data_IF_340929149425
#
_entry.id   IF_340929149425
#
_cell.length_a   1.000
_cell.length_b   1.000
_cell.length_c   1.000
_cell.angle_alpha   90.00
_cell.angle_beta   90.00
_cell.angle_gamma   90.00
#
_symmetry.space_group_name_H-M   'P 1'
#
loop_
_entity.id
_entity.type
_entity.pdbx_description
1 polymer ?
#
# COMPACT_ATOMS: atom_id res chain seq x y z
N UNK A 1 4.05 21.58 7.46
CA UNK A 1 5.23 21.43 6.54
C UNK A 1 4.68 21.26 5.56
N UNK A 2 5.55 22.18 4.17
CA UNK A 2 5.48 21.85 2.79
C UNK A 2 6.74 21.91 2.30
N UNK A 3 7.30 20.67 1.40
CA UNK A 3 8.61 20.81 0.60
C UNK A 3 8.24 20.69 -0.53
N UNK A 4 9.03 21.13 -1.44
CA UNK A 4 8.73 21.26 -2.88
C UNK A 4 9.85 20.26 -3.38
N UNK A 5 11.04 19.98 -3.05
CA UNK A 5 11.72 19.67 -3.57
C UNK A 5 12.98 18.72 -1.98
N UNK A 6 13.06 17.28 -1.61
CA UNK A 6 13.60 17.22 -0.92
C UNK A 6 14.46 15.90 -1.00
N UNK A 7 15.86 15.67 -1.25
CA UNK A 7 16.95 14.82 -1.33
C UNK A 7 16.82 13.70 -0.32
N UNK A 8 17.18 14.19 1.18
CA UNK A 8 17.13 13.39 1.97
C UNK A 8 16.37 14.23 3.31
N UNK A 9 14.57 13.71 3.73
CA UNK A 9 14.32 14.58 4.67
C UNK A 9 13.44 13.15 5.81
N UNK A 10 14.15 13.74 7.03
CA UNK A 10 13.56 12.79 7.78
C UNK A 10 12.71 13.36 8.85
N UNK A 11 11.61 12.82 8.94
CA UNK A 11 10.51 13.78 10.02
C UNK A 11 9.94 12.51 11.03
N UNK A 12 10.66 12.91 12.01
CA UNK A 12 10.30 12.15 13.41
C UNK A 12 8.77 12.10 13.86
N UNK A 13 8.39 13.63 14.04
CA UNK A 13 6.81 13.72 14.32
C UNK A 13 6.36 14.57 13.19
N UNK A 14 5.30 14.40 12.73
CA UNK A 14 4.67 15.28 11.86
C UNK A 14 3.08 15.35 12.23
N UNK A 15 2.19 16.57 12.14
CA UNK A 15 1.08 16.38 12.04
C UNK A 15 0.78 16.38 10.21
N UNK A 16 1.01 17.53 9.73
CA UNK A 16 0.62 17.78 8.32
C UNK A 16 1.44 17.84 7.36
N UNK A 17 2.43 16.77 6.67
CA UNK A 17 3.20 17.08 5.65
C UNK A 17 3.09 17.09 4.46
N UNK A 18 2.93 18.01 3.36
CA UNK A 18 3.10 17.61 2.08
C UNK A 18 4.46 17.99 1.14
N UNK A 19 4.78 16.91 0.79
CA UNK A 19 6.08 16.44 -0.44
C UNK A 19 5.63 16.67 -1.84
N UNK A 20 6.26 18.15 -2.65
CA UNK A 20 6.05 17.87 -4.08
C UNK A 20 7.30 16.49 -4.68
N UNK A 21 7.96 16.64 -4.38
CA UNK A 21 9.34 15.46 -4.45
C UNK A 21 9.65 15.16 -3.47
N UNK A 22 10.62 13.73 -3.37
CA UNK A 22 11.43 13.21 -2.32
C UNK A 22 11.75 12.10 -2.51
N UNK A 23 12.99 12.28 -2.82
CA UNK A 23 14.45 11.10 -3.04
C UNK A 23 14.11 9.99 -2.14
N UNK A 24 15.12 10.43 -0.77
CA UNK A 24 14.56 9.78 0.50
C UNK A 24 14.00 10.40 1.41
N UNK A 25 13.01 9.28 1.84
CA UNK A 25 12.70 10.13 3.03
C UNK A 25 11.97 9.23 4.15
N UNK A 26 12.25 9.19 5.56
CA UNK A 26 12.24 8.12 7.07
C UNK A 26 10.69 9.28 7.13
N UNK A 27 9.91 8.91 7.77
CA UNK A 27 9.05 9.33 8.46
C UNK A 27 8.99 8.36 9.94
N UNK A 28 8.92 8.73 11.09
CA UNK A 28 8.57 7.83 12.28
C UNK A 28 7.07 8.28 12.68
N UNK A 29 6.90 9.15 12.53
CA UNK A 29 5.09 9.45 13.06
C UNK A 29 4.71 10.40 12.31
N UNK A 30 3.57 10.05 11.78
CA UNK A 30 3.02 11.22 10.64
C UNK A 30 1.46 10.78 10.95
N UNK A 31 0.56 12.10 10.92
CA UNK A 31 -0.82 11.80 11.45
C UNK A 31 -1.35 12.09 9.91
N UNK A 32 -0.78 12.83 8.61
CA UNK A 32 -1.23 13.65 7.59
C UNK A 32 -0.11 13.47 7.12
N UNK A 33 0.09 12.48 5.59
CA UNK A 33 1.16 12.94 4.93
C UNK A 33 0.43 12.60 3.43
N UNK A 34 1.11 14.08 2.45
CA UNK A 34 0.44 13.87 0.91
C UNK A 34 2.20 13.87 0.26
N UNK A 35 2.72 12.96 -0.63
CA UNK A 35 3.45 12.61 -1.22
C UNK A 35 3.13 12.77 -3.10
N UNK A 36 3.66 13.92 -3.72
CA UNK A 36 3.08 13.64 -5.38
C UNK A 36 4.23 12.51 -5.74
N UNK A 37 5.31 12.82 -5.59
CA UNK A 37 6.77 12.04 -6.16
C UNK A 37 7.34 11.48 -5.24
N UNK A 38 7.68 9.94 -5.35
CA UNK A 38 8.65 9.45 -4.41
C UNK A 38 9.55 8.54 -4.87
N UNK A 39 10.74 8.35 -4.36
CA UNK A 39 11.45 7.24 -5.04
C UNK A 39 11.77 6.05 -3.67
N UNK A 40 12.54 6.49 -2.91
CA UNK A 40 12.19 5.74 -1.74
C UNK A 40 11.26 6.38 -0.13
N UNK A 41 10.40 5.82 0.01
CA UNK A 41 10.07 6.04 1.31
C UNK A 41 9.91 4.64 2.30
N UNK A 42 10.32 5.04 3.84
CA UNK A 42 9.99 4.59 4.94
C UNK A 42 8.77 5.25 6.09
N UNK A 43 7.91 4.66 6.34
CA UNK A 43 7.00 5.07 7.25
C UNK A 43 6.88 4.23 8.46
N UNK A 44 7.14 4.65 9.48
CA UNK A 44 6.93 3.43 10.77
C UNK A 44 5.56 3.61 10.99
N UNK A 45 4.69 4.47 11.49
CA UNK A 45 3.31 4.93 12.25
C UNK A 45 2.95 6.28 11.12
N UNK A 46 1.45 5.80 10.02
CA UNK A 46 1.21 6.63 9.71
C UNK A 46 -0.34 6.72 9.29
N UNK A 47 -1.07 7.45 9.87
CA UNK A 47 -2.63 7.61 10.43
C UNK A 47 -3.63 8.51 8.60
N UNK A 48 -2.78 9.34 7.89
CA UNK A 48 -3.39 9.25 6.80
C UNK A 48 -2.46 9.19 5.50
N UNK A 49 -2.17 8.08 4.79
CA UNK A 49 -0.98 8.69 3.67
C UNK A 49 -1.61 8.44 2.31
N UNK A 50 -1.47 9.57 1.59
CA UNK A 50 -1.68 9.96 -0.02
C UNK A 50 -0.66 9.79 -0.39
N UNK A 51 -0.04 8.80 -1.55
CA UNK A 51 1.25 8.87 -2.63
C UNK A 51 0.65 8.82 -3.73
N UNK A 52 0.66 10.04 -5.14
CA UNK A 52 0.52 9.52 -6.21
C UNK A 52 1.21 8.70 -7.08
N UNK A 53 2.25 8.90 -6.90
CA UNK A 53 3.89 8.40 -6.93
C UNK A 53 4.61 7.22 -6.18
N UNK A 54 4.83 6.29 -6.42
CA UNK A 54 5.68 6.13 -5.36
C UNK A 54 6.44 4.47 -6.20
N UNK A 55 7.86 4.84 -5.95
CA UNK A 55 8.86 3.69 -6.95
C UNK A 55 9.18 2.64 -5.49
N UNK A 56 10.13 2.76 -4.43
CA UNK A 56 10.16 2.07 -3.20
C UNK A 56 9.09 2.49 -2.39
N UNK A 57 8.31 1.95 -1.42
CA UNK A 57 7.45 1.89 -0.02
C UNK A 57 7.30 1.42 0.99
N UNK A 58 7.88 1.37 2.31
CA UNK A 58 7.95 0.46 3.14
C UNK A 58 6.74 0.87 3.85
N UNK A 59 5.53 0.69 4.45
CA UNK A 59 4.76 0.84 5.31
C UNK A 59 4.82 0.29 6.53
N UNK A 60 4.97 0.22 8.23
CA UNK A 60 4.97 -0.55 8.95
C UNK A 60 3.93 -0.65 9.82
N UNK A 61 2.96 0.59 9.95
CA UNK A 61 1.98 1.04 10.59
C UNK A 61 0.78 2.00 9.91
N UNK A 62 0.02 1.06 9.01
CA UNK A 62 -0.61 2.79 8.08
C UNK A 62 -2.59 2.09 8.34
N UNK A 63 -2.89 3.27 8.96
CA UNK A 63 -4.47 3.21 8.84
C UNK A 63 -5.26 3.61 7.90
N UNK A 64 -5.07 4.88 7.45
CA UNK A 64 -5.68 4.82 5.74
C UNK A 64 -4.52 5.25 4.77
N UNK A 65 -4.27 4.38 3.74
CA UNK A 65 -3.35 4.48 2.97
C UNK A 65 -3.87 4.37 1.58
N UNK A 66 -3.79 5.56 0.93
CA UNK A 66 -4.01 5.74 -0.89
C UNK A 66 -2.90 5.61 -1.80
N UNK A 67 -2.32 4.75 -2.68
CA UNK A 67 -1.47 4.71 -4.03
C UNK A 67 -2.05 4.80 -5.02
N UNK A 68 -1.87 6.00 -5.88
CA UNK A 68 -1.92 5.61 -6.97
C UNK A 68 -1.43 5.00 -8.58
N UNK A 69 0.10 5.21 -8.11
CA UNK A 69 0.81 4.17 -8.73
C UNK A 69 2.13 3.86 -8.06
N UNK A 70 1.87 2.87 -7.86
CA UNK A 70 3.15 2.07 -6.86
C UNK A 70 3.86 0.71 -7.70
N UNK A 71 5.13 0.70 -7.53
CA UNK A 71 6.07 -0.24 -8.20
C UNK A 71 6.34 -1.28 -7.69
N UNK A 72 6.91 -1.02 -5.92
CA UNK A 72 7.22 -1.85 -4.55
C UNK A 72 6.89 -1.20 -3.94
N UNK A 73 5.62 -1.96 -2.82
CA UNK A 73 4.84 -1.75 -1.77
C UNK A 73 5.42 -2.68 -0.83
N UNK A 74 5.89 -2.54 0.44
CA UNK A 74 5.29 -3.26 1.27
C UNK A 74 4.71 -2.85 2.64
N UNK A 75 4.05 -3.77 3.14
CA UNK A 75 2.83 -3.09 4.28
C UNK A 75 3.55 -4.53 5.17
N UNK A 76 3.59 -3.87 6.62
CA UNK A 76 2.93 -5.26 7.29
C UNK A 76 1.76 -5.22 7.94
N UNK A 77 1.37 -3.72 8.84
CA UNK A 77 -0.12 -3.76 9.06
C UNK A 77 -0.43 -2.39 8.40
N UNK A 78 -1.70 -2.90 7.51
CA UNK A 78 -2.73 -1.80 6.69
C UNK A 78 -4.17 -2.67 7.08
N UNK A 79 -4.71 -1.01 7.51
CA UNK A 79 -6.31 -0.89 8.19
C UNK A 79 -7.06 -0.83 6.91
N UNK A 80 -6.65 0.54 6.04
CA UNK A 80 -7.80 0.58 4.85
C UNK A 80 -6.67 1.05 3.85
N UNK A 81 -6.65 -0.21 2.50
CA UNK A 81 -5.84 0.39 1.92
C UNK A 81 -6.16 0.46 0.43
N UNK A 82 -5.71 1.73 -0.47
CA UNK A 82 -6.26 1.68 -1.87
C UNK A 82 -5.27 1.75 -2.46
N UNK A 83 -5.16 0.76 -3.59
CA UNK A 83 -4.04 1.19 -4.45
C UNK A 83 -5.06 0.70 -5.90
N UNK A 84 -4.28 2.08 -6.89
CA UNK A 84 -4.83 2.31 -8.27
C UNK A 84 -3.95 1.21 -8.97
N UNK A 85 -3.14 1.67 -8.94
CA UNK A 85 -2.11 0.61 -9.80
C UNK A 85 -1.03 -0.18 -9.06
N UNK A 86 -0.30 -0.89 -9.39
CA UNK A 86 0.85 -1.53 -7.95
C UNK A 86 1.48 -2.85 -8.80
N UNK A 87 2.66 -2.74 -9.15
CA UNK A 87 3.52 -3.73 -9.90
C UNK A 87 3.72 -4.99 -9.07
N UNK A 88 4.53 -4.57 -7.61
CA UNK A 88 4.99 -5.69 -6.29
C UNK A 88 4.28 -4.81 -5.47
N UNK A 89 3.20 -5.90 -4.82
CA UNK A 89 2.62 -5.41 -3.16
C UNK A 89 2.59 -6.64 -2.48
N UNK A 90 3.08 -6.72 -1.32
CA UNK A 90 3.37 -7.50 -0.15
C UNK A 90 2.51 -6.50 1.20
N UNK A 91 1.95 -7.70 1.23
CA UNK A 91 1.11 -7.10 2.36
C UNK A 91 1.00 -8.14 4.06
N UNK A 92 1.60 -7.82 5.08
CA UNK A 92 1.45 -9.17 6.07
C UNK A 92 0.27 -9.43 6.39
N UNK A 93 -0.22 -8.08 6.98
CA UNK A 93 -1.52 -7.62 7.63
C UNK A 93 -2.66 -7.07 7.08
N UNK A 94 -3.89 -7.01 6.72
CA UNK A 94 -4.28 -6.25 5.87
C UNK A 94 -6.44 -6.72 6.15
N UNK A 95 -6.81 -5.45 6.74
CA UNK A 95 -8.27 -5.83 7.10
C UNK A 95 -9.00 -5.18 5.98
N UNK A 96 -9.06 -4.04 5.06
CA UNK A 96 -9.76 -4.00 3.81
C UNK A 96 -8.62 -3.51 2.50
N UNK A 97 -8.54 -4.36 1.72
CA UNK A 97 -7.73 -4.18 0.81
C UNK A 97 -8.59 -4.06 -0.37
N UNK A 98 -8.63 -2.61 -0.96
CA UNK A 98 -8.90 -2.47 -2.68
C UNK A 98 -7.88 -2.25 -3.58
N UNK A 99 -7.83 -3.06 -4.54
CA UNK A 99 -6.39 -3.24 -5.66
C UNK A 99 -7.52 -3.02 -7.13
N UNK A 100 -7.41 -1.92 -7.76
CA UNK A 100 -7.64 -1.77 -9.34
C UNK A 100 -6.83 -2.69 -9.93
N UNK A 101 -5.67 -2.25 -10.12
CA UNK A 101 -4.85 -3.01 -11.04
C UNK A 101 -3.68 -3.59 -9.99
N UNK A 102 -3.58 -4.82 -9.94
CA UNK A 102 -1.47 -5.71 -9.62
C UNK A 102 -1.23 -6.72 -10.02
N UNK A 103 -0.09 -6.43 -10.59
CA UNK A 103 0.67 -7.91 -11.03
C UNK A 103 1.23 -8.68 -10.38
N UNK A 104 2.03 -8.48 -9.47
CA UNK A 104 1.98 -9.61 -8.12
C UNK A 104 1.54 -8.62 -6.71
N UNK A 105 0.65 -9.51 -5.89
CA UNK A 105 -0.05 -9.29 -4.94
C UNK A 105 0.67 -10.72 -4.00
N UNK A 106 1.23 -10.30 -3.19
CA UNK A 106 1.51 -11.38 -2.14
C UNK A 106 0.76 -10.99 -0.65
N UNK A 107 -0.17 -11.32 0.29
CA UNK A 107 -1.15 -11.45 1.21
C UNK A 107 -0.84 -12.03 2.17
N UNK A 108 -0.57 -12.24 3.10
CA UNK A 108 -0.38 -13.21 4.25
C UNK A 108 -1.73 -13.35 4.91
N UNK A 109 -2.29 -12.18 5.53
CA UNK A 109 -3.58 -12.32 6.47
C UNK A 109 -4.16 -11.06 5.72
N UNK A 110 -5.55 -11.71 4.72
CA UNK A 110 -6.28 -10.43 4.46
C UNK A 110 -8.06 -10.55 4.86
N UNK A 111 -8.31 -9.69 5.61
CA UNK A 111 -9.73 -9.50 5.83
C UNK A 111 -10.79 -9.41 4.99
N UNK A 112 -10.89 -8.36 4.37
CA UNK A 112 -11.55 -7.84 3.22
C UNK A 112 -10.45 -7.80 2.26
N UNK A 113 -10.91 -8.30 0.28
CA UNK A 113 -9.96 -8.17 -0.28
C UNK A 113 -10.48 -7.83 -1.22
N UNK A 114 -10.73 -6.70 -2.22
CA UNK A 114 -11.02 -6.83 -3.30
C UNK A 114 -9.88 -6.34 -4.49
N UNK A 115 -9.69 -7.17 -5.84
CA UNK A 115 -9.33 -7.00 -6.72
C UNK A 115 -9.70 -7.26 -7.75
N UNK A 116 -9.60 -5.76 -8.80
CA UNK A 116 -10.67 -5.71 -10.21
C UNK A 116 -9.67 -6.36 -11.38
N UNK A 117 -8.52 -6.66 -11.09
CA UNK A 117 -7.91 -6.79 -12.04
C UNK A 117 -6.29 -7.42 -11.92
N UNK A 118 -6.24 -8.74 -11.79
CA UNK A 118 -4.46 -8.97 -11.43
C UNK A 118 -3.65 -9.93 -12.59
N UNK A 119 -2.36 -10.02 -12.41
CA UNK A 119 -1.46 -11.11 -13.02
C UNK A 119 -1.30 -12.16 -12.03
N UNK A 120 -0.71 -12.25 -11.21
CA UNK A 120 -0.67 -13.41 -9.73
C UNK A 120 -0.63 -12.53 -8.65
N UNK A 121 -1.85 -13.66 -7.89
CA UNK A 121 -1.89 -13.54 -6.79
C UNK A 121 -2.10 -14.19 -6.08
N UNK A 122 -1.31 -14.19 -4.64
CA UNK A 122 -1.00 -15.19 -3.43
C UNK A 122 -1.67 -14.66 -2.31
N UNK A 123 -2.66 -15.15 -1.55
CA UNK A 123 -3.20 -15.17 -0.09
C UNK A 123 -2.71 -16.28 0.51
N UNK A 124 -2.22 -15.94 1.94
CA UNK A 124 -2.13 -17.00 2.37
C UNK A 124 -3.48 -17.82 3.67
N UNK A 125 -4.02 -16.52 4.33
CA UNK A 125 -4.87 -16.50 4.61
C UNK A 125 -6.18 -15.50 4.69
N UNK A 126 -7.35 -15.75 3.69
CA UNK A 126 -8.49 -14.93 3.64
C UNK A 126 -9.60 -15.24 3.75
N UNK A 127 -10.44 -13.99 4.26
CA UNK A 127 -11.77 -14.18 4.80
C UNK A 127 -12.77 -13.80 4.33
N UNK A 128 -13.26 -12.39 3.32
CA UNK A 128 -13.88 -12.15 1.55
C UNK A 128 -12.68 -11.70 1.32
N UNK A 129 -12.66 -12.65 -0.11
CA UNK A 129 -11.47 -12.45 -1.25
C UNK A 129 -12.39 -12.34 -2.28
N UNK A 130 -12.50 -11.22 -3.40
CA UNK A 130 -13.23 -11.00 -4.46
C UNK A 130 -12.35 -10.76 -5.24
N UNK A 131 -12.71 -11.11 -6.29
CA UNK A 131 -11.62 -10.87 -7.79
C UNK A 131 -12.65 -10.94 -8.97
N UNK A 132 -11.81 -9.93 -10.10
CA UNK A 132 -13.12 -9.79 -11.17
C UNK A 132 -11.98 -10.59 -12.32
N UNK A 133 -10.91 -10.50 -12.06
CA UNK A 133 -9.90 -11.12 -13.41
C UNK A 133 -8.42 -11.23 -12.60
N UNK A 134 -8.18 -12.52 -12.86
CA UNK A 134 -6.77 -12.85 -13.01
C UNK A 134 -6.43 -14.28 -13.37
N UNK A 135 -4.68 -14.17 -13.63
CA UNK A 135 -4.38 -15.17 -14.46
C UNK A 135 -3.62 -15.95 -13.85
N UNK A 136 -2.90 -15.74 -12.39
CA UNK A 136 -2.47 -16.58 -11.75
C UNK A 136 -3.31 -16.44 -10.51
N UNK A 137 -3.82 -17.42 -9.81
CA UNK A 137 -4.31 -17.24 -8.25
C UNK A 137 -4.03 -18.31 -7.63
N UNK A 138 -3.14 -18.14 -5.89
CA UNK A 138 -3.12 -19.34 -5.16
C UNK A 138 -3.59 -18.58 -3.81
N UNK A 139 -4.58 -19.16 -3.36
CA UNK A 139 -5.03 -19.18 -2.14
C UNK A 139 -5.06 -20.62 -1.12
N UNK A 140 -4.32 -20.08 0.07
CA UNK A 140 -4.09 -21.79 1.40
C UNK A 140 -5.26 -21.72 1.68
N UNK A 141 -5.64 -20.46 2.27
CA UNK A 141 -6.73 -20.80 3.29
C UNK A 141 -7.89 -19.86 3.08
N UNK A 142 -9.15 -19.59 2.63
CA UNK A 142 -10.48 -19.26 2.11
C UNK A 142 -11.47 -19.24 2.69
N UNK A 143 -11.74 -18.16 3.43
CA UNK A 143 -13.33 -18.02 4.33
C UNK A 143 -14.75 -18.01 3.16
N UNK A 144 -14.05 -16.59 2.12
CA UNK A 144 -15.50 -16.47 1.11
C UNK A 144 -14.59 -16.03 0.03
N UNK A 145 -14.52 -16.28 -1.50
CA UNK A 145 -14.07 -16.24 -2.34
C UNK A 145 -14.93 -16.36 -3.68
N UNK A 146 -15.08 -15.10 -4.22
CA UNK A 146 -15.51 -14.87 -5.38
C UNK A 146 -14.39 -14.89 -6.10
N UNK A 147 -14.34 -15.19 -7.60
CA UNK A 147 -13.75 -15.36 -8.55
C UNK A 147 -14.85 -14.84 -9.87
N UNK A 148 -14.95 -13.84 -10.31
CA UNK A 148 -15.88 -13.61 -11.78
C UNK A 148 -15.02 -13.77 -12.59
#
# INVERSE_FOLDING_TARGET
MTVTQGFYMIVTQGFYTIVTQGFYMKVTHEFYMTLTQGFYMIVTQGFYMIVTQGFYMTVTHGFYMTLTQGFYMIVTQGFYMTVTQGFYMTVTQGLYMIVTQGFYMKVTYGFFMIVTQGLDMRVTQGFYVTVTQVFYMTVTQGFYMIVT
#
